data_IF_676279668526
#
_entry.id   IF_676279668526
#
_cell.length_a   1.000
_cell.length_b   1.000
_cell.length_c   1.000
_cell.angle_alpha   90.00
_cell.angle_beta   90.00
_cell.angle_gamma   90.00
#
_symmetry.space_group_name_H-M   'P 1'
#
loop_
_entity.id
_entity.type
_entity.pdbx_description
1 polymer ?
#
# COMPACT_ATOMS: atom_id res chain seq x y z
N UNK A 1 8.16 -7.73 17.68
CA UNK A 1 8.35 -6.91 16.67
C UNK A 1 6.70 -6.62 16.58
N UNK A 2 7.09 -4.86 15.96
CA UNK A 2 5.81 -4.08 15.52
C UNK A 2 5.70 -3.57 14.67
N UNK A 3 4.54 -3.29 13.60
CA UNK A 3 4.35 -3.13 12.33
C UNK A 3 4.20 -1.80 12.78
N UNK A 4 4.79 -1.64 11.00
CA UNK A 4 5.13 0.56 11.32
C UNK A 4 4.71 0.55 9.30
N UNK A 5 3.39 1.67 9.12
CA UNK A 5 3.74 1.84 7.39
C UNK A 5 4.35 3.47 7.53
N UNK A 6 5.51 3.54 6.90
CA UNK A 6 5.76 5.26 6.73
C UNK A 6 5.86 5.37 5.02
N UNK A 7 5.00 6.87 4.96
CA UNK A 7 4.38 6.97 3.58
C UNK A 7 4.10 8.20 3.59
N UNK A 8 4.02 8.17 1.53
CA UNK A 8 3.46 9.36 1.41
C UNK A 8 2.62 8.63 0.35
N UNK A 9 1.41 9.83 0.41
CA UNK A 9 0.39 9.60 -0.88
C UNK A 9 -0.13 10.65 -1.57
N UNK A 10 -0.64 10.69 -2.72
CA UNK A 10 -1.31 11.66 -3.42
C UNK A 10 -2.40 12.87 -2.17
N UNK A 11 -2.77 12.58 -1.00
CA UNK A 11 -3.66 13.17 -0.08
C UNK A 11 -2.48 13.96 0.89
N UNK A 12 -1.11 13.62 0.81
CA UNK A 12 -0.57 14.09 1.96
C UNK A 12 1.00 14.69 1.32
N UNK A 13 1.19 14.18 0.06
CA UNK A 13 2.22 15.29 -0.81
C UNK A 13 2.33 15.73 -1.68
N UNK A 14 2.26 16.52 -2.40
CA UNK A 14 2.47 17.05 -3.80
C UNK A 14 3.23 16.12 -4.52
N UNK A 15 2.83 16.05 -6.20
CA UNK A 15 3.27 15.22 -7.00
C UNK A 15 4.78 15.42 -6.94
N UNK A 16 5.23 16.16 -7.07
CA UNK A 16 6.62 16.55 -7.15
C UNK A 16 7.29 15.87 -5.63
N UNK A 17 6.54 15.73 -4.90
CA UNK A 17 7.32 14.85 -3.87
C UNK A 17 7.16 13.19 -3.84
N UNK A 18 6.12 13.20 -4.67
CA UNK A 18 5.74 11.25 -4.89
C UNK A 18 6.64 11.18 -5.83
N UNK A 19 7.34 12.21 -6.95
CA UNK A 19 8.02 11.30 -7.74
C UNK A 19 9.31 11.41 -7.30
N UNK A 20 10.08 12.38 -6.21
CA UNK A 20 11.30 12.32 -5.44
C UNK A 20 11.30 11.07 -5.07
N UNK A 21 10.45 10.83 -4.26
CA UNK A 21 10.29 9.50 -3.42
C UNK A 21 10.13 8.06 -3.98
N UNK A 22 9.58 8.24 -5.59
CA UNK A 22 9.25 6.73 -6.00
C UNK A 22 10.48 6.21 -6.20
N UNK A 23 10.63 5.09 -6.13
CA UNK A 23 11.49 3.93 -6.32
C UNK A 23 11.07 3.35 -7.62
N UNK A 24 11.92 3.36 -8.30
CA UNK A 24 11.91 2.62 -9.95
C UNK A 24 12.14 1.28 -10.20
N UNK A 25 12.07 0.24 -10.36
CA UNK A 25 12.50 -1.88 -10.69
C UNK A 25 13.91 -1.25 -10.55
N UNK A 26 14.46 -0.70 -10.73
CA UNK A 26 16.10 -0.63 -11.09
C UNK A 26 16.79 -0.42 -9.61
N UNK A 27 16.57 0.19 -8.70
CA UNK A 27 16.40 0.81 -7.76
C UNK A 27 15.83 -0.25 -6.23
N UNK A 28 14.68 -0.61 -6.72
CA UNK A 28 13.77 -1.64 -5.55
C UNK A 28 14.27 -2.30 -4.56
N UNK A 29 15.17 -3.54 -4.86
CA UNK A 29 16.30 -4.28 -4.28
C UNK A 29 17.31 -3.42 -3.40
N UNK A 30 17.78 -2.66 -3.86
CA UNK A 30 18.78 -1.40 -3.14
C UNK A 30 18.53 -1.04 -2.19
N UNK A 31 17.18 -0.65 -2.37
CA UNK A 31 16.43 0.46 -0.84
C UNK A 31 15.69 -1.10 -0.13
N UNK A 32 15.74 -2.22 -0.67
CA UNK A 32 15.24 -2.81 0.49
C UNK A 32 16.34 -3.11 1.65
N UNK A 33 17.38 -3.98 0.54
CA UNK A 33 18.74 -4.32 1.29
C UNK A 33 18.96 -3.19 2.32
N UNK A 34 18.89 -2.06 2.27
CA UNK A 34 19.41 -0.60 2.60
C UNK A 34 18.08 -0.91 3.83
N UNK A 35 16.99 -0.56 3.96
CA UNK A 35 16.38 -0.34 4.39
C UNK A 35 16.49 -1.75 5.78
N UNK A 36 16.63 -3.00 5.54
CA UNK A 36 17.20 -4.23 6.41
C UNK A 36 18.46 -3.91 7.10
N UNK A 37 19.14 -3.27 6.52
CA UNK A 37 20.69 -3.00 6.93
C UNK A 37 20.59 -1.87 8.22
N UNK A 38 19.19 -1.65 8.30
CA UNK A 38 19.06 -0.62 9.62
C UNK A 38 18.92 -1.02 10.71
N UNK A 39 19.63 -0.92 12.12
CA UNK A 39 19.44 -1.09 13.21
C UNK A 39 17.54 -1.75 13.80
N UNK A 40 17.16 -0.86 13.36
CA UNK A 40 15.35 -1.21 14.21
C UNK A 40 14.59 -2.07 12.83
N UNK A 41 14.72 -2.30 11.90
CA UNK A 41 13.88 -3.00 10.91
C UNK A 41 14.56 -4.40 10.50
N UNK A 42 13.09 -5.14 10.79
CA UNK A 42 13.63 -6.60 10.38
C UNK A 42 13.12 -7.15 9.20
N UNK A 43 12.07 -6.58 8.45
CA UNK A 43 11.70 -6.40 7.29
C UNK A 43 10.78 -5.81 6.96
N UNK A 44 10.64 -5.66 5.58
CA UNK A 44 10.35 -4.94 4.78
C UNK A 44 9.63 -4.84 3.32
N UNK A 45 8.78 -4.36 2.96
CA UNK A 45 8.11 -4.49 1.74
C UNK A 45 8.02 -2.95 1.04
N UNK A 46 8.34 -2.55 -0.02
CA UNK A 46 7.80 -1.50 -0.36
C UNK A 46 6.87 -1.07 -1.49
N UNK A 47 5.91 -0.66 -1.52
CA UNK A 47 4.81 -0.53 -2.57
C UNK A 47 5.35 1.51 -3.35
N UNK A 48 5.71 1.49 -4.56
CA UNK A 48 6.08 2.17 -5.13
C UNK A 48 4.59 2.47 -6.51
N UNK A 49 4.40 3.60 -6.42
CA UNK A 49 2.87 4.05 -7.07
C UNK A 49 3.12 4.91 -7.81
N UNK A 50 2.08 5.86 -8.46
CA UNK A 50 1.91 7.17 -9.16
C UNK A 50 1.47 7.95 -8.25
N UNK A 51 0.71 6.85 -7.17
CA UNK A 51 -0.42 8.09 -6.41
C UNK A 51 0.17 7.91 -4.78
N UNK A 52 1.52 7.02 -4.29
CA UNK A 52 1.57 6.29 -2.80
C UNK A 52 2.92 5.43 -2.80
N UNK A 53 4.00 5.99 -2.29
CA UNK A 53 4.97 5.50 -2.18
C UNK A 53 5.16 5.19 -0.46
N UNK A 54 4.99 3.97 0.21
CA UNK A 54 4.65 3.26 1.57
C UNK A 54 6.07 2.65 2.11
N UNK A 55 6.31 2.38 2.75
CA UNK A 55 7.41 1.47 3.43
C UNK A 55 6.61 0.65 4.74
N UNK A 56 6.06 -0.19 4.40
CA UNK A 56 5.40 -1.40 5.54
C UNK A 56 6.66 -2.61 6.10
N UNK A 57 6.99 -2.10 7.21
CA UNK A 57 7.82 -2.64 8.12
C UNK A 57 7.77 -3.66 9.42
N UNK A 58 8.64 -4.46 9.84
CA UNK A 58 8.50 -5.08 10.94
C UNK A 58 9.55 -4.56 11.84
N UNK A 59 9.47 -3.29 12.62
CA UNK A 59 10.33 -3.08 13.43
C UNK A 59 10.50 -3.54 15.18
N UNK A 60 11.48 -3.46 15.78
CA UNK A 60 11.73 -3.38 17.27
C UNK A 60 11.58 -2.81 17.81
N UNK A 61 11.47 -1.21 17.70
CA UNK A 61 11.10 0.03 18.29
C UNK A 61 10.05 1.00 17.47
N UNK A 62 9.50 1.67 17.94
CA UNK A 62 8.95 2.90 17.25
C UNK A 62 9.67 3.85 16.48
N UNK A 63 10.00 4.73 18.15
CA UNK A 63 10.64 5.81 17.32
C UNK A 63 12.07 5.69 16.48
N UNK A 64 13.08 4.28 16.65
CA UNK A 64 14.53 4.17 15.95
C UNK A 64 13.97 3.37 14.83
N UNK A 65 12.45 2.55 14.41
CA UNK A 65 12.48 2.32 13.08
C UNK A 65 11.54 3.15 12.06
N UNK A 66 11.05 4.22 12.96
CA UNK A 66 10.55 5.27 12.33
C UNK A 66 11.86 6.44 11.59
N UNK A 67 12.56 7.03 12.92
CA UNK A 67 13.97 7.61 11.98
C UNK A 67 14.61 6.53 10.61
N UNK A 68 14.67 5.46 11.13
CA UNK A 68 15.79 4.73 10.05
C UNK A 68 15.01 4.59 9.06
N UNK A 69 13.54 4.52 8.64
CA UNK A 69 13.17 4.50 7.64
C UNK A 69 12.80 5.56 6.48
N UNK A 70 12.51 7.18 7.58
CA UNK A 70 12.47 8.23 7.26
C UNK A 70 14.25 8.47 6.59
N UNK A 71 14.99 8.01 7.40
CA UNK A 71 16.19 8.16 6.63
C UNK A 71 16.95 7.53 5.03
N UNK A 72 16.06 6.74 5.08
CA UNK A 72 16.27 5.89 4.06
C UNK A 72 15.34 6.31 2.97
N UNK A 73 14.43 6.83 3.06
CA UNK A 73 13.28 7.78 2.34
C UNK A 73 14.17 9.02 1.78
N UNK A 74 14.49 9.66 2.80
CA UNK A 74 15.14 11.19 2.43
C UNK A 74 16.64 10.68 1.49
N UNK A 75 17.34 9.72 2.08
CA UNK A 75 18.33 9.28 1.23
C UNK A 75 18.20 8.88 -0.61
N UNK A 76 16.95 8.39 -0.36
CA UNK A 76 16.74 7.80 -1.49
C UNK A 76 16.02 9.33 -2.09
N UNK A 77 15.21 10.10 -1.93
CA UNK A 77 14.46 11.45 -2.62
C UNK A 77 15.74 12.71 -2.89
N UNK A 78 16.73 12.47 -2.10
CA UNK A 78 18.03 13.27 -2.47
C UNK A 78 18.05 14.41 -1.76
N UNK A 79 17.05 13.95 -0.51
CA UNK A 79 16.41 15.33 0.24
C UNK A 79 16.70 14.86 2.08
N UNK A 80 16.58 16.03 2.95
CA UNK A 80 16.66 15.84 4.36
C UNK A 80 14.94 15.53 4.82
N UNK A 81 15.81 14.44 6.29
CA UNK A 81 14.20 14.15 6.40
C UNK A 81 13.57 15.18 6.99
N UNK A 82 13.97 15.89 7.61
CA UNK A 82 12.53 17.07 8.06
C UNK A 82 12.40 18.07 6.65
N UNK A 83 12.59 17.61 5.40
CA UNK A 83 11.93 18.00 4.45
C UNK A 83 11.00 17.13 4.36
N UNK A 84 10.62 16.38 4.70
CA UNK A 84 9.77 14.86 4.20
C UNK A 84 8.88 15.04 5.73
N UNK A 85 8.86 15.39 6.40
CA UNK A 85 8.25 15.17 8.19
C UNK A 85 6.62 15.79 7.74
N UNK A 86 6.90 16.62 7.03
CA UNK A 86 5.00 17.78 6.58
C UNK A 86 4.19 16.50 5.36
N UNK A 87 4.97 15.78 4.85
CA UNK A 87 4.61 14.81 3.69
C UNK A 87 4.34 13.25 3.79
N UNK A 88 5.13 12.94 4.93
CA UNK A 88 4.88 11.64 5.12
C UNK A 88 3.41 10.99 6.58
N UNK A 89 2.92 10.21 6.18
CA UNK A 89 2.24 10.00 7.28
C UNK A 89 2.33 8.45 7.92
N UNK A 90 2.24 8.01 8.82
CA UNK A 90 2.56 7.20 9.95
C UNK A 90 1.13 5.99 10.37
N UNK A 91 1.44 5.04 10.28
CA UNK A 91 0.73 3.55 10.78
C UNK A 91 1.22 2.98 11.47
N UNK A 92 1.07 2.46 12.70
CA UNK A 92 1.58 1.73 13.87
C UNK A 92 0.51 0.68 14.11
N UNK A 93 0.81 -0.47 14.71
CA UNK A 93 0.62 -1.78 15.00
C UNK A 93 -1.14 -1.93 14.39
N UNK A 94 -2.04 -2.02 15.05
CA UNK A 94 -3.34 -2.05 14.50
C UNK A 94 -3.36 -0.80 13.39
N UNK A 95 -3.17 -0.27 13.53
CA UNK A 95 -3.38 1.20 12.15
C UNK A 95 -2.39 0.57 10.79
N UNK A 96 -1.47 0.18 11.55
CA UNK A 96 -0.89 -0.50 10.13
C UNK A 96 -1.46 -1.48 9.28
N UNK A 97 -1.97 -2.75 10.14
CA UNK A 97 -2.77 -3.16 9.26
C UNK A 97 -4.30 -2.97 9.13
N UNK A 98 -5.03 -1.96 9.50
CA UNK A 98 -6.37 -1.02 8.80
C UNK A 98 -5.86 -0.75 7.74
N UNK A 99 -4.88 0.04 7.84
CA UNK A 99 -4.41 0.74 6.32
C UNK A 99 -3.94 0.01 5.12
N UNK A 100 -3.25 -0.90 5.07
CA UNK A 100 -2.82 -1.76 4.35
C UNK A 100 -3.66 -2.94 3.52
N UNK A 101 -5.10 -2.94 4.87
CA UNK A 101 -6.00 -3.96 4.20
C UNK A 101 -7.46 -2.64 3.16
N UNK A 102 -7.35 -1.67 4.08
CA UNK A 102 -7.88 -0.54 3.11
C UNK A 102 -7.63 -0.38 1.57
N UNK A 103 -5.89 -0.33 1.91
CA UNK A 103 -5.17 0.22 0.09
C UNK A 103 -5.55 -0.79 -0.51
N UNK A 104 -4.95 -2.26 0.09
CA UNK A 104 -5.46 -3.76 -0.96
C UNK A 104 -6.94 -3.75 -1.22
N UNK A 105 -7.86 -3.13 -0.51
CA UNK A 105 -9.57 -2.82 -1.17
C UNK A 105 -9.61 -2.04 -1.69
N UNK A 106 -8.76 -1.08 -2.32
CA UNK A 106 -8.89 0.33 -2.89
C UNK A 106 -9.61 1.36 -2.42
N UNK A 107 -10.08 1.24 -1.22
CA UNK A 107 -10.71 2.08 -0.17
C UNK A 107 -9.54 3.82 -0.15
N UNK A 108 -8.57 3.18 0.21
CA UNK A 108 -7.66 4.78 -0.24
C UNK A 108 -7.03 4.78 -0.95
N UNK A 109 -7.54 4.39 -2.40
CA UNK A 109 -7.05 4.87 -4.10
C UNK A 109 -7.76 6.31 -4.43
N UNK A 110 -7.31 7.01 -5.22
CA UNK A 110 -7.34 8.21 -5.24
C UNK A 110 -8.98 8.08 -6.34
N UNK A 111 -8.99 6.95 -7.14
CA UNK A 111 -10.51 6.42 -7.42
C UNK A 111 -10.92 5.37 -6.65
N UNK A 112 -11.69 5.33 -5.93
CA UNK A 112 -12.22 4.19 -4.57
C UNK A 112 -12.74 2.98 -5.65
N UNK A 113 -12.23 2.04 -5.23
CA UNK A 113 -12.33 0.90 -6.13
C UNK A 113 -11.51 0.09 -6.91
N UNK A 114 -10.89 1.31 -7.22
CA UNK A 114 -9.46 0.68 -8.08
C UNK A 114 -9.21 -0.69 -8.29
N UNK A 115 -8.91 -1.28 -9.03
CA UNK A 115 -8.63 -2.75 -8.54
C UNK A 115 -6.91 -3.29 -9.46
N UNK A 116 -6.05 -1.93 -9.67
CA UNK A 116 -4.54 -2.57 -10.01
C UNK A 116 -3.93 -2.21 -8.65
N UNK A 117 -4.30 -0.96 -7.86
CA UNK A 117 -3.63 -0.68 -6.45
C UNK A 117 -3.55 -2.84 -5.89
N UNK A 118 -4.97 -3.45 -5.91
CA UNK A 118 -5.11 -4.89 -5.74
C UNK A 118 -3.58 -5.59 -6.02
N UNK A 119 -2.93 -5.48 -7.60
CA UNK A 119 -2.34 -6.10 -8.51
C UNK A 119 -0.66 -5.22 -8.26
N UNK A 120 -0.57 -4.21 -7.67
CA UNK A 120 0.37 -3.45 -7.22
C UNK A 120 1.20 -3.83 -6.11
N UNK A 121 0.17 -4.06 -5.17
CA UNK A 121 0.84 -4.54 -3.59
C UNK A 121 1.21 -5.68 -3.85
N UNK A 122 0.35 -6.52 -4.92
CA UNK A 122 1.04 -8.17 -5.36
C UNK A 122 2.41 -7.98 -5.75
N UNK A 123 2.45 -7.46 -6.82
CA UNK A 123 3.81 -6.96 -7.23
C UNK A 123 5.05 -6.66 -6.30
N UNK A 124 4.76 -6.05 -5.41
CA UNK A 124 5.68 -5.27 -4.55
C UNK A 124 5.42 -6.33 -3.48
N UNK A 125 4.58 -6.84 -3.03
CA UNK A 125 5.22 -8.15 -1.72
C UNK A 125 5.94 -9.66 -2.80
N UNK A 126 5.46 -10.12 -4.11
CA UNK A 126 6.39 -11.17 -5.10
C UNK A 126 8.13 -10.33 -5.03
N UNK A 127 8.01 -9.24 -5.34
CA UNK A 127 9.39 -8.54 -5.39
C UNK A 127 10.10 -8.62 -4.08
N UNK A 128 9.68 -7.78 -2.68
CA UNK A 128 10.00 -8.03 -1.58
C UNK A 128 10.45 -9.56 -1.13
N UNK A 129 9.85 -10.79 -1.69
CA UNK A 129 9.75 -12.07 -1.17
C UNK A 129 10.40 -12.66 -1.66
N UNK A 130 11.27 -11.84 -3.44
CA UNK A 130 12.16 -12.64 -4.41
C UNK A 130 13.28 -11.98 -3.38
N UNK A 131 13.59 -10.77 -2.63
CA UNK A 131 14.88 -10.22 -2.19
C UNK A 131 14.92 -10.62 -0.69
N UNK A 132 14.40 -11.48 -0.27
CA UNK A 132 14.14 -12.11 1.16
C UNK A 132 13.94 -10.92 1.84
N UNK A 133 13.18 -9.87 1.80
CA UNK A 133 12.71 -9.01 2.73
C UNK A 133 11.47 -8.83 3.65
N UNK A 134 10.76 -9.35 2.84
CA UNK A 134 9.18 -9.73 3.71
C UNK A 134 9.61 -11.21 4.32
N UNK A 135 9.74 -10.91 5.58
CA UNK A 135 9.86 -12.25 6.36
C UNK A 135 8.57 -12.47 6.56
N UNK A 136 8.55 -13.71 8.46
CA UNK A 136 6.94 -14.44 8.46
C UNK A 136 5.65 -13.51 8.49
N UNK A 137 6.34 -12.00 9.11
CA UNK A 137 5.19 -11.11 9.53
C UNK A 137 4.45 -10.40 8.84
N UNK A 138 5.79 -9.83 7.18
CA UNK A 138 4.93 -9.27 6.54
C UNK A 138 4.55 -10.35 5.06
N UNK A 139 5.09 -11.59 5.47
CA UNK A 139 4.19 -12.41 4.59
C UNK A 139 2.82 -12.89 4.78
N UNK A 140 2.56 -12.96 6.20
CA UNK A 140 1.11 -13.08 6.53
C UNK A 140 0.47 -11.64 5.92
N UNK A 141 0.65 -10.58 7.10
CA UNK A 141 0.05 -9.36 6.63
C UNK A 141 -0.46 -9.32 5.09
N UNK A 142 0.86 -9.21 3.92
CA UNK A 142 0.34 -9.17 2.64
C UNK A 142 -0.58 -10.11 1.91
N UNK A 143 0.00 -11.43 2.54
CA UNK A 143 -1.15 -12.97 2.03
C UNK A 143 -2.59 -12.35 2.76
N UNK A 144 -2.76 -11.82 3.67
CA UNK A 144 -4.24 -11.41 4.01
C UNK A 144 -4.59 -10.06 3.68
N UNK A 145 -3.89 -9.13 3.33
CA UNK A 145 -4.68 -7.99 2.61
C UNK A 145 -4.95 -8.41 0.80
N UNK A 146 -4.24 -9.14 0.23
CA UNK A 146 -4.40 -9.70 -0.56
C UNK A 146 -5.63 -10.45 -0.83
N UNK A 147 -6.22 -10.96 0.32
CA UNK A 147 -7.04 -11.81 0.60
C UNK A 147 -8.57 -11.11 0.42
N UNK A 148 -8.15 -9.98 1.21
CA UNK A 148 -9.21 -8.91 1.89
C UNK A 148 -9.55 -8.36 0.94
N UNK A 149 -8.72 -7.73 -0.23
CA UNK A 149 -8.48 -7.18 -1.51
C UNK A 149 -9.62 -7.87 -2.32
N UNK A 150 -9.75 -9.03 -2.93
CA UNK A 150 -10.08 -9.85 -3.80
C UNK A 150 -11.38 -10.26 -2.83
N UNK A 151 -11.59 -10.34 -1.90
CA UNK A 151 -12.90 -10.67 -1.41
C UNK A 151 -13.84 -8.90 -1.21
N UNK A 152 -13.38 -8.27 -1.37
CA UNK A 152 -13.95 -6.60 -0.86
C UNK A 152 -14.65 -6.70 -2.50
N UNK A 153 -13.38 -6.92 -3.07
CA UNK A 153 -14.36 -6.63 -4.70
C UNK A 153 -15.06 -7.90 -5.67
N UNK A 154 -15.28 -8.94 -4.88
CA UNK A 154 -15.97 -10.09 -4.78
C UNK A 154 -17.37 -9.72 -4.19
N UNK A 155 -17.52 -9.55 -2.95
CA UNK A 155 -18.89 -9.27 -2.13
C UNK A 155 -19.35 -8.23 -2.12
N UNK A 156 -18.67 -7.06 -2.93
CA UNK A 156 -19.20 -5.74 -2.75
C UNK A 156 -19.41 -5.35 -4.34
N UNK A 157 -20.03 -4.01 -4.70
CA UNK A 157 -20.34 -3.31 -5.87
C UNK A 157 -18.50 -2.10 -5.88
N UNK A 158 -17.70 -2.05 -5.22
CA UNK A 158 -17.17 -1.38 -4.99
C UNK A 158 -16.19 -1.34 -6.02
N UNK A 159 -16.49 -1.96 -7.36
CA UNK A 159 -15.73 -2.03 -8.94
C UNK A 159 -16.67 -1.15 -9.65
N UNK A 160 -17.63 -0.75 -9.46
CA UNK A 160 -18.58 0.24 -9.66
C UNK A 160 -18.21 1.89 -9.18
N UNK A 161 -17.36 1.83 -8.06
CA UNK A 161 -17.28 3.22 -7.45
C UNK A 161 -16.34 3.73 -8.65
N UNK A 162 -14.96 2.71 -9.06
CA UNK A 162 -13.80 3.20 -10.40
C UNK A 162 -14.90 3.73 -11.38
N UNK A 163 -15.13 2.94 -11.84
CA UNK A 163 -16.30 3.35 -13.14
C UNK A 163 -16.71 5.05 -13.00
N UNK A 164 -17.27 4.76 -11.82
CA UNK A 164 -17.82 6.47 -11.35
C UNK A 164 -17.05 7.20 -11.63
N UNK A 165 -15.95 7.23 -11.04
CA UNK A 165 -15.13 8.47 -11.90
C UNK A 165 -14.70 8.97 -13.03
N UNK A 166 -14.66 8.01 -14.01
CA UNK A 166 -14.50 8.25 -15.31
C UNK A 166 -15.93 8.51 -15.71
N UNK A 167 -16.95 8.22 -15.47
CA UNK A 167 -18.55 8.69 -15.49
C UNK A 167 -18.83 9.65 -15.16
N UNK A 168 -18.76 9.64 -13.68
CA UNK A 168 -19.00 11.62 -13.14
C UNK A 168 -18.33 12.55 -14.30
N UNK A 169 -16.73 12.15 -14.17
CA UNK A 169 -16.45 13.39 -15.20
C UNK A 169 -16.51 13.97 -16.58
N UNK A 170 -17.40 12.99 -17.25
CA UNK A 170 -18.06 12.71 -18.31
C UNK A 170 -19.10 13.31 -18.30
N UNK A 171 -20.24 12.82 -16.95
CA UNK A 171 -21.73 13.65 -16.42
C UNK A 171 -21.11 15.32 -16.82
N UNK A 172 -19.97 15.67 -15.79
CA UNK A 172 -19.50 17.13 -15.72
C UNK A 172 -19.01 17.67 -16.78
N UNK A 173 -18.62 17.25 -17.98
CA UNK A 173 -18.27 17.07 -19.01
C UNK A 173 -19.62 17.41 -20.03
N UNK A 174 -20.63 16.53 -19.78
CA UNK A 174 -22.10 16.69 -20.36
C UNK A 174 -23.07 17.95 -20.19
N UNK A 175 -22.30 18.70 -19.22
CA UNK A 175 -22.93 19.94 -18.20
C UNK A 175 -22.23 20.71 -18.94
N UNK A 176 -21.54 20.89 -19.51
CA UNK A 176 -20.62 22.22 -20.52
C UNK A 176 -20.79 21.77 -22.00
N UNK A 177 -21.66 20.81 -22.62
CA UNK A 177 -21.81 20.53 -23.88
C UNK A 177 -23.39 20.22 -24.30
N UNK A 178 -24.24 21.27 -23.29
CA UNK A 178 -25.39 21.05 -23.55
C UNK A 178 -26.42 19.85 -23.07
N UNK A 179 -25.60 19.09 -21.75
CA UNK A 179 -26.43 18.31 -21.35
C UNK A 179 -26.38 16.87 -22.16
N UNK A 180 -25.31 16.66 -23.01
CA UNK A 180 -25.17 15.07 -24.08
C UNK A 180 -23.77 14.90 -24.52
N UNK A 181 -23.70 13.90 -24.16
CA UNK A 181 -21.99 13.52 -25.02
C UNK A 181 -22.48 12.68 -26.59
N UNK A 182 -23.56 12.12 -26.23
CA UNK A 182 -23.75 11.56 -27.78
C UNK A 182 -24.09 12.58 -28.83
N UNK A 183 -22.90 11.74 -30.12
CA UNK A 183 -22.76 12.18 -31.01
C UNK A 183 -21.64 13.32 -30.87
N UNK A 184 -20.90 13.80 -29.33
CA UNK A 184 -20.09 14.34 -29.50
C UNK A 184 -18.69 13.84 -30.17
N UNK A 185 -17.84 14.62 -30.83
CA UNK A 185 -16.51 13.71 -31.43
C UNK A 185 -15.28 13.57 -30.26
N UNK A 186 -14.78 12.85 -30.06
CA UNK A 186 -13.89 12.75 -28.67
C UNK A 186 -12.64 12.02 -28.63
N UNK A 187 -11.71 12.97 -27.66
CA UNK A 187 -10.54 12.15 -27.99
C UNK A 187 -9.95 11.30 -26.66
N UNK A 188 -8.93 10.19 -27.03
CA UNK A 188 -8.60 9.99 -25.59
C UNK A 188 -6.78 9.78 -26.14
N UNK A 189 -6.40 10.65 -24.76
CA UNK A 189 -4.65 10.89 -25.48
C UNK A 189 -4.13 9.55 -23.52
N UNK A 190 -3.47 8.58 -24.32
CA UNK A 190 -3.13 7.40 -23.74
C UNK A 190 -4.20 6.84 -23.50
N UNK A 191 -3.21 5.05 -23.77
CA UNK A 191 -4.03 4.14 -24.19
C UNK A 191 -3.36 3.12 -22.78
N UNK A 192 -3.37 3.77 -21.71
CA UNK A 192 -3.53 2.79 -20.31
C UNK A 192 -4.66 2.35 -20.04
N UNK A 193 -4.91 2.29 -18.75
CA UNK A 193 -5.76 1.49 -17.94
C UNK A 193 -7.16 2.26 -18.19
N UNK A 194 -6.59 3.50 -17.36
CA UNK A 194 -7.44 4.45 -16.96
C UNK A 194 -7.98 5.46 -19.03
N UNK A 195 -6.87 5.36 -20.10
CA UNK A 195 -7.57 5.86 -20.84
C UNK A 195 -8.39 4.55 -21.95
N UNK A 196 -8.01 3.16 -21.18
CA UNK A 196 -9.13 2.07 -22.12
C UNK A 196 -10.78 2.52 -21.51
N UNK A 197 -10.52 2.75 -20.30
CA UNK A 197 -12.18 2.93 -19.50
C UNK A 197 -12.87 3.88 -20.03
N UNK A 198 -12.12 4.99 -20.34
CA UNK A 198 -12.23 6.26 -20.95
C UNK A 198 -12.89 5.85 -22.55
N UNK A 199 -12.44 5.34 -23.20
CA UNK A 199 -12.77 4.78 -24.66
C UNK A 199 -14.18 4.19 -24.30
N UNK A 200 -14.11 3.24 -23.54
CA UNK A 200 -15.36 2.27 -23.55
C UNK A 200 -16.35 3.11 -23.14
N UNK A 201 -16.68 4.08 -21.68
CA UNK A 201 -17.03 4.53 -21.48
C UNK A 201 -17.92 5.78 -22.34
N UNK A 202 -16.75 6.27 -23.07
CA UNK A 202 -17.59 7.44 -24.19
C UNK A 202 -18.30 6.76 -25.41
N UNK A 203 -17.84 5.79 -25.79
CA UNK A 203 -18.55 4.59 -26.82
C UNK A 203 -19.73 4.28 -25.95
N UNK A 204 -19.92 3.96 -24.73
CA UNK A 204 -21.15 3.32 -24.48
C UNK A 204 -22.09 4.93 -24.29
N UNK A 205 -21.88 5.93 -23.92
CA UNK A 205 -22.60 6.86 -23.68
C UNK A 205 -22.67 7.94 -25.67
N UNK A 206 -22.27 7.27 -26.45
CA UNK A 206 -22.60 7.14 -28.03
C UNK A 206 -21.67 8.67 -28.20
N UNK A 207 -21.04 9.05 -27.30
CA UNK A 207 -19.75 9.67 -28.42
C UNK A 207 -19.17 9.28 -29.23
N UNK A 208 -19.14 10.41 -30.63
CA UNK A 208 -18.39 9.96 -31.83
C UNK A 208 -18.43 10.73 -32.98
N UNK A 209 -17.33 11.05 -33.54
CA UNK A 209 -16.29 9.99 -33.92
C UNK A 209 -14.61 10.05 -33.07
N UNK A 210 -14.75 8.93 -32.59
CA UNK A 210 -13.53 8.44 -31.54
C UNK A 210 -12.60 8.37 -32.10
N UNK A 211 -11.35 9.39 -31.44
CA UNK A 211 -9.92 9.20 -31.45
C UNK A 211 -9.27 8.91 -30.30
N UNK A 212 -8.15 7.97 -30.34
CA UNK A 212 -7.34 7.17 -29.29
C UNK A 212 -5.99 7.93 -29.78
N UNK A 213 -4.94 8.33 -29.17
CA UNK A 213 -3.62 8.72 -29.07
C UNK A 213 -2.60 8.68 -28.56
N UNK A 214 -1.30 7.90 -28.88
CA UNK A 214 -0.28 7.23 -27.29
C UNK A 214 0.69 7.45 -27.77
N UNK A 215 1.93 7.41 -27.13
CA UNK A 215 3.21 7.85 -27.73
C UNK A 215 3.87 6.45 -28.14
N UNK A 216 3.37 5.65 -27.70
CA UNK A 216 3.25 3.96 -28.35
C UNK A 216 2.16 3.98 -29.69
N UNK A 217 2.50 3.96 -30.90
CA UNK A 217 1.66 4.24 -31.91
C UNK A 217 0.32 3.13 -31.95
N UNK A 218 1.31 1.32 -31.45
CA UNK A 218 0.91 0.16 -31.70
C UNK A 218 -0.35 -0.20 -30.34
N UNK A 219 -0.28 0.69 -29.30
CA UNK A 219 -1.25 0.26 -28.67
C UNK A 219 -2.47 1.33 -28.30
N UNK A 220 -2.13 2.55 -29.10
CA UNK A 220 -3.20 3.27 -29.20
C UNK A 220 -3.99 2.69 -30.73
N UNK A 221 -3.62 2.32 -32.00
CA UNK A 221 -4.21 1.13 -32.79
C UNK A 221 -4.85 0.08 -32.72
N UNK A 222 -4.46 -1.01 -31.27
CA UNK A 222 -5.07 -1.78 -30.51
C UNK A 222 -6.53 -1.53 -30.05
N UNK A 223 -6.44 -0.19 -29.07
CA UNK A 223 -7.13 -0.11 -28.15
C UNK A 223 -8.10 0.77 -29.19
N UNK A 224 -8.40 1.29 -29.93
CA UNK A 224 -9.32 2.12 -30.83
C UNK A 224 -10.03 0.87 -31.48
N UNK A 225 -9.03 -0.19 -31.89
CA UNK A 225 -9.49 -1.62 -33.12
C UNK A 225 -10.89 -2.02 -32.15
N UNK A 226 -10.46 -1.84 -30.60
CA UNK A 226 -11.20 -2.63 -29.96
C UNK A 226 -12.66 -2.28 -29.29
N UNK A 227 -12.58 -0.60 -30.15
CA UNK A 227 -13.79 0.31 -29.27
C UNK A 227 -14.80 0.45 -30.95
N UNK A 228 -14.12 0.02 -31.84
CA UNK A 228 -14.60 0.80 -33.67
C UNK A 228 -13.75 2.27 -33.57
N UNK A 229 -12.96 2.98 -32.90
CA UNK A 229 -12.66 4.13 -32.59
C UNK A 229 -11.84 4.28 -34.06
N UNK A 230 -10.82 5.74 -34.23
CA UNK A 230 -9.38 5.81 -35.08
C UNK A 230 -8.37 6.00 -34.24
N UNK A 231 -7.15 5.65 -34.30
CA UNK A 231 -5.85 5.99 -33.69
C UNK A 231 -5.40 7.17 -34.51
N UNK A 232 -4.68 8.46 -34.22
CA UNK A 232 -3.97 9.29 -34.46
C UNK A 232 -2.68 9.55 -33.43
N UNK A 233 -1.69 9.97 -34.40
CA UNK A 233 -0.39 9.73 -34.51
C UNK A 233 0.03 11.11 -33.04
N UNK A 234 0.84 10.92 -32.38
CA UNK A 234 0.71 11.71 -30.61
C UNK A 234 1.75 13.19 -31.46
N UNK A 235 2.23 13.27 -32.52
CA UNK A 235 2.28 14.46 -33.54
C UNK A 235 1.30 15.47 -34.03
N UNK A 236 0.25 14.18 -34.32
CA UNK A 236 -0.85 15.03 -34.65
C UNK A 236 -2.15 15.41 -33.82
N UNK A 237 -1.28 15.74 -32.46
CA UNK A 237 -2.50 15.98 -31.68
C UNK A 237 -3.25 17.04 -31.47
N UNK A 238 -2.80 18.25 -32.27
CA UNK A 238 -2.72 19.87 -31.85
C UNK A 238 -4.21 19.48 -33.26
N UNK A 239 -3.84 18.75 -34.46
CA UNK A 239 -4.79 18.91 -35.55
C UNK A 239 -6.01 17.96 -35.06
N UNK A 240 -5.90 16.78 -33.98
CA UNK A 240 -6.72 16.30 -33.39
C UNK A 240 -7.91 16.99 -32.57
N UNK A 241 -7.19 17.85 -31.66
CA UNK A 241 -7.56 18.60 -30.64
C UNK A 241 -8.80 19.62 -31.16
N UNK A 242 -8.31 20.13 -32.57
CA UNK A 242 -8.72 20.99 -32.87
C UNK A 242 -10.54 20.72 -33.67
N UNK A 243 -10.81 19.63 -33.17
CA UNK A 243 -11.77 18.29 -33.97
C UNK A 243 -13.11 17.91 -33.57
N UNK A 244 -12.63 18.29 -32.09
CA UNK A 244 -13.38 17.15 -31.12
C UNK A 244 -13.63 18.49 -29.87
N UNK A 245 -14.55 17.61 -29.36
CA UNK A 245 -15.41 18.52 -27.87
C UNK A 245 -15.24 18.25 -26.82
N UNK A 246 -14.65 16.89 -26.72
CA UNK A 246 -13.91 16.68 -25.54
C UNK A 246 -13.08 15.73 -25.37
N UNK A 247 -12.24 15.66 -24.59
CA UNK A 247 -10.33 14.80 -24.61
C UNK A 247 -10.58 14.38 -22.93
N UNK A 248 -10.34 12.76 -22.81
CA UNK A 248 -9.55 12.31 -21.79
C UNK A 248 -8.31 12.05 -21.87
N UNK A 249 -7.37 12.73 -21.08
CA UNK A 249 -6.18 12.35 -20.67
C UNK A 249 -5.86 11.89 -19.81
N UNK A 250 -4.87 10.75 -20.07
CA UNK A 250 -4.72 9.78 -19.09
C UNK A 250 -3.61 8.54 -19.22
N UNK A 251 -2.54 9.68 -19.38
CA UNK A 251 -0.85 8.95 -19.89
C UNK A 251 0.01 9.08 -18.43
N UNK A 252 0.69 8.23 -18.82
CA UNK A 252 1.86 8.09 -17.44
C UNK A 252 3.67 9.20 -17.72
N UNK A 253 2.78 10.19 -18.33
CA UNK A 253 3.98 11.10 -19.13
C UNK A 253 4.20 11.97 -17.18
N UNK A 254 5.76 11.94 -17.36
CA UNK A 254 6.00 13.07 -16.45
C UNK A 254 6.17 14.74 -17.12
N UNK A 255 5.51 14.78 -17.83
CA UNK A 255 5.27 16.24 -18.48
C UNK A 255 4.22 16.25 -18.91
N UNK A 256 3.40 17.65 -18.43
CA UNK A 256 1.98 17.71 -19.26
C UNK A 256 1.70 17.96 -20.72
N UNK A 257 1.19 16.51 -21.66
CA UNK A 257 0.91 16.69 -22.75
C UNK A 257 0.40 17.91 -23.41
N UNK A 258 -0.44 18.02 -22.55
CA UNK A 258 -1.81 18.70 -23.23
C UNK A 258 -1.02 20.50 -22.60
N UNK A 259 -0.17 20.98 -23.30
CA UNK A 259 0.72 22.36 -22.70
C UNK A 259 -0.36 23.40 -23.43
N UNK A 260 0.04 24.81 -22.52
CA UNK A 260 -0.74 25.55 -22.82
C UNK A 260 -0.39 26.02 -24.73
N UNK A 261 0.61 25.58 -24.86
CA UNK A 261 1.19 25.99 -26.62
C UNK A 261 0.24 25.68 -27.74
N UNK A 262 0.22 23.67 -27.41
CA UNK A 262 -0.56 23.07 -27.90
C UNK A 262 -1.92 23.39 -28.01
N UNK A 263 -2.90 23.21 -26.95
CA UNK A 263 -4.03 23.84 -26.51
C UNK A 263 -4.51 25.42 -27.25
N UNK A 264 -3.47 26.14 -27.35
CA UNK A 264 -4.01 27.71 -27.65
C UNK A 264 -3.85 27.39 -29.60
N UNK A 265 -2.90 26.86 -30.11
CA UNK A 265 -2.36 26.33 -31.68
C UNK A 265 -4.02 25.83 -32.11
N UNK A 266 -4.00 24.63 -31.13
CA UNK A 266 -5.56 23.74 -31.45
C UNK A 266 -6.49 24.60 -31.52
N UNK A 267 -6.65 25.89 -30.32
CA UNK A 267 -8.56 26.37 -30.37
C UNK A 267 -8.42 27.63 -31.75
N UNK A 268 -6.97 27.93 -32.52
CA UNK A 268 -6.84 28.76 -33.51
C UNK A 268 -8.01 28.62 -34.49
N UNK A 269 -7.57 26.69 -34.70
CA UNK A 269 -7.97 26.38 -35.86
C UNK A 269 -9.85 25.59 -35.84
N UNK A 270 -9.55 25.76 -34.29
CA UNK A 270 -11.20 25.24 -33.94
C UNK A 270 -12.47 26.03 -34.41
N UNK A 271 -13.37 25.08 -34.91
CA UNK A 271 -14.71 26.20 -35.23
C UNK A 271 -14.92 26.64 -33.65
N UNK A 272 -15.30 28.19 -34.12
CA UNK A 272 -16.17 28.43 -32.31
C UNK A 272 -17.57 28.50 -32.35
N UNK A 273 -18.39 27.54 -33.47
CA UNK A 273 -19.65 27.56 -33.33
C UNK A 273 -19.96 26.05 -32.34
N UNK A 274 -18.63 24.94 -32.02
CA UNK A 274 -18.65 24.03 -31.12
C UNK A 274 -18.41 24.07 -30.00
N UNK A 275 -18.88 25.39 -29.15
CA UNK A 275 -18.85 25.31 -27.69
C UNK A 275 -17.45 24.78 -27.19
N UNK A 276 -17.01 25.24 -25.51
CA UNK A 276 -16.32 24.52 -25.27
C UNK A 276 -15.36 24.09 -25.49
N UNK A 277 -13.79 23.71 -25.52
CA UNK A 277 -13.09 22.27 -25.40
C UNK A 277 -13.04 21.73 -24.05
N UNK A 278 -13.66 20.71 -23.48
CA UNK A 278 -13.72 20.04 -22.25
C UNK A 278 -12.19 19.11 -22.01
N UNK A 279 -11.74 19.44 -21.20
CA UNK A 279 -10.60 18.61 -21.23
C UNK A 279 -10.52 17.71 -19.74
N UNK A 280 -10.80 16.43 -19.52
CA UNK A 280 -10.60 15.38 -18.65
C UNK A 280 -9.18 15.03 -18.33
N UNK A 281 -8.74 15.60 -17.30
CA UNK A 281 -7.75 15.20 -16.32
C UNK A 281 -7.54 14.27 -15.61
N UNK A 282 -6.91 13.15 -16.37
CA UNK A 282 -7.40 11.87 -15.17
C UNK A 282 -5.99 11.36 -14.54
N UNK A 283 -4.96 12.18 -15.17
CA UNK A 283 -3.26 11.50 -15.39
C UNK A 283 -2.87 12.14 -13.86
N UNK A 284 -1.74 11.23 -13.36
CA UNK A 284 -1.28 11.93 -12.14
C UNK A 284 0.34 11.35 -12.33
N UNK A 285 1.32 12.08 -12.67
CA UNK A 285 1.54 13.40 -12.94
C UNK A 285 0.41 14.37 -13.99
N UNK A 286 -0.18 15.41 -13.87
CA UNK A 286 -1.09 15.69 -14.68
C UNK A 286 -0.60 16.00 -16.37
N UNK A 287 -1.98 15.80 -16.89
CA UNK A 287 -1.47 15.39 -18.16
C UNK A 287 -1.83 17.22 -18.83
N UNK A 288 -2.48 17.84 -18.32
CA UNK A 288 -2.82 18.73 -18.51
C UNK A 288 -1.77 20.30 -17.86
N UNK A 289 -1.63 21.31 -18.71
CA UNK A 289 -0.89 22.34 -17.98
C UNK A 289 -1.85 23.22 -17.24
N UNK A 290 -1.09 23.66 -16.08
CA UNK A 290 -1.83 24.46 -15.37
C UNK A 290 -2.73 25.67 -15.95
N UNK A 291 -1.62 26.52 -17.05
CA UNK A 291 -2.31 27.46 -17.63
C UNK A 291 -2.87 27.13 -18.89
N UNK A 292 -3.51 25.85 -18.95
CA UNK A 292 -4.78 25.64 -19.91
C UNK A 292 -6.06 25.74 -18.86
N UNK A 293 -6.13 25.90 -18.17
CA UNK A 293 -7.47 26.20 -17.77
C UNK A 293 -8.08 27.98 -17.41
N UNK A 294 -6.98 29.19 -17.88
CA UNK A 294 -6.74 29.89 -18.19
C UNK A 294 -7.24 30.23 -19.65
N UNK A 295 -7.41 29.56 -20.53
CA UNK A 295 -7.73 29.81 -21.93
C UNK A 295 -9.20 29.92 -22.41
N UNK A 296 -9.75 31.29 -22.86
CA UNK A 296 -11.03 30.85 -23.67
C UNK A 296 -11.35 30.10 -24.45
N UNK A 297 -12.44 29.64 -23.93
CA UNK A 297 -13.09 28.60 -24.52
C UNK A 297 -13.05 27.05 -24.29
N UNK A 298 -12.06 26.89 -23.00
CA UNK A 298 -11.56 25.64 -22.44
C UNK A 298 -12.13 25.47 -20.93
N UNK A 299 -12.55 24.50 -20.95
CA UNK A 299 -13.02 23.80 -19.57
C UNK A 299 -11.98 22.63 -19.51
N UNK A 300 -11.64 23.19 -17.86
CA UNK A 300 -10.36 21.86 -17.52
C UNK A 300 -11.29 21.29 -16.29
N UNK A 301 -11.44 19.39 -16.25
CA UNK A 301 -11.79 19.05 -15.12
C UNK A 301 -10.80 17.81 -14.65
N UNK A 302 -10.63 18.12 -13.48
CA UNK A 302 -9.08 17.69 -12.67
C UNK A 302 -9.83 16.59 -11.94
N UNK A 303 -9.15 16.06 -11.34
CA UNK A 303 -9.28 14.80 -10.68
C UNK A 303 -10.13 15.04 -9.28
N UNK A 304 -9.35 16.23 -8.60
CA UNK A 304 -9.85 16.54 -7.24
C UNK A 304 -11.53 17.27 -7.39
N UNK A 305 -11.94 18.05 -8.55
CA UNK A 305 -12.83 18.24 -9.30
C UNK A 305 -14.23 16.88 -9.06
N UNK A 306 -13.70 15.72 -9.28
CA UNK A 306 -14.34 15.08 -9.79
C UNK A 306 -14.93 14.20 -8.40
N UNK A 307 -13.57 14.05 -7.84
CA UNK A 307 -13.85 13.61 -6.41
C UNK A 307 -14.67 14.31 -5.14
N UNK A 308 -14.86 15.64 -5.53
CA UNK A 308 -16.15 16.69 -5.15
C UNK A 308 -17.40 15.98 -5.37
N UNK A 309 -18.04 15.74 -6.29
CA UNK A 309 -19.22 15.10 -6.81
C UNK A 309 -19.42 13.46 -6.27
N UNK A 310 -18.81 12.85 -6.09
CA UNK A 310 -18.79 11.68 -5.50
C UNK A 310 -18.97 11.71 -4.63
N UNK A 311 -18.86 12.86 -3.36
CA UNK A 311 -18.83 12.13 -1.75
C UNK A 311 -20.21 12.16 -1.46
N UNK A 312 -21.29 11.99 -1.99
CA UNK A 312 -22.72 11.56 -2.16
C UNK A 312 -23.74 10.17 -3.01
N UNK A 313 -22.40 9.75 -3.09
CA UNK A 313 -23.78 8.95 -4.11
C UNK A 313 -23.47 6.85 -3.36
N UNK A 314 -23.78 6.30 -4.91
CA UNK A 314 -23.90 4.88 -4.21
C UNK A 314 -22.72 3.93 -3.65
N UNK A 315 -21.80 4.83 -4.13
CA UNK A 315 -20.54 4.27 -4.30
C UNK A 315 -20.33 4.39 -2.69
N UNK A 316 -20.89 5.22 -1.98
CA UNK A 316 -20.86 5.82 -0.24
C UNK A 316 -21.16 4.13 0.39
N UNK A 317 -22.23 3.92 0.13
CA UNK A 317 -22.97 2.71 0.55
C UNK A 317 -22.44 1.42 0.95
N UNK A 318 -21.47 1.15 -0.66
CA UNK A 318 -20.83 0.08 -1.10
C UNK A 318 -18.98 0.21 -0.33
N UNK A 319 -18.98 1.59 -0.42
CA UNK A 319 -17.78 1.63 0.66
C UNK A 319 -17.76 1.34 2.13
N UNK A 320 -19.32 1.80 2.68
CA UNK A 320 -19.29 0.56 3.93
C UNK A 320 -19.22 -0.52 4.06
N UNK A 321 -20.32 -0.71 3.23
CA UNK A 321 -19.89 -2.64 2.74
C UNK A 321 -18.48 -3.22 3.15
N UNK A 322 -17.28 -2.71 2.48
CA UNK A 322 -15.64 -3.03 2.49
C UNK A 322 -15.72 -2.32 3.75
N UNK A 323 -15.62 -1.57 4.24
CA UNK A 323 -14.93 -1.47 5.68
C UNK A 323 -15.57 -2.16 6.73
N UNK A 324 -16.67 -2.66 6.87
CA UNK A 324 -16.93 -4.10 7.67
C UNK A 324 -16.29 -5.44 7.56
N UNK A 325 -15.71 -5.28 5.71
CA UNK A 325 -15.22 -6.44 5.84
C UNK A 325 -13.61 -6.50 6.57
N UNK A 326 -12.82 -5.37 6.20
CA UNK A 326 -12.07 -4.40 6.79
C UNK A 326 -11.77 -5.09 8.20
N UNK A 327 -12.36 -3.96 8.69
CA UNK A 327 -12.83 -4.24 10.19
C UNK A 327 -12.52 -5.51 10.89
N UNK A 328 -13.43 -6.60 10.52
CA UNK A 328 -13.69 -7.52 10.71
C UNK A 328 -12.20 -8.82 10.66
N UNK A 329 -11.14 -8.04 9.37
CA UNK A 329 -10.18 -8.98 9.06
C UNK A 329 -8.90 -8.36 9.59
N UNK A 330 -9.20 -7.08 10.40
CA UNK A 330 -8.06 -6.42 10.84
C UNK A 330 -8.17 -6.94 12.30
N UNK A 331 -9.80 -7.67 13.12
CA UNK A 331 -9.50 -8.09 14.28
C UNK A 331 -9.13 -9.49 13.97
N UNK A 332 -9.32 -10.07 12.87
CA UNK A 332 -8.85 -11.48 12.92
C UNK A 332 -7.36 -11.68 12.31
N UNK A 333 -6.44 -10.57 11.81
CA UNK A 333 -5.17 -10.50 12.13
C UNK A 333 -4.56 -10.48 13.33
N UNK A 334 -5.07 -9.08 13.99
CA UNK A 334 -4.57 -8.96 15.33
C UNK A 334 -4.86 -10.18 16.16
N UNK A 335 -5.51 -11.09 16.28
CA UNK A 335 -5.81 -12.18 16.63
C UNK A 335 -4.63 -13.36 16.65
N UNK A 336 -4.94 -13.30 15.17
CA UNK A 336 -3.10 -14.19 14.66
C UNK A 336 -2.07 -13.88 15.38
N UNK A 337 -1.76 -12.50 15.40
CA UNK A 337 -0.55 -11.61 15.61
C UNK A 337 -0.01 -11.89 17.23
N UNK A 338 -0.94 -11.77 17.98
CA UNK A 338 -0.86 -11.98 19.28
C UNK A 338 -1.13 -13.84 19.75
N UNK A 339 -1.65 -14.94 19.09
CA UNK A 339 -1.32 -15.88 19.46
C UNK A 339 0.28 -16.17 18.75
N UNK A 340 0.77 -15.39 17.58
CA UNK A 340 1.97 -15.74 17.06
C UNK A 340 3.35 -15.88 18.27
N UNK A 341 2.85 -14.39 18.65
CA UNK A 341 3.72 -13.64 19.69
C UNK A 341 4.39 -14.68 21.22
N UNK A 342 2.84 -16.03 21.48
CA UNK A 342 3.14 -16.76 22.27
C UNK A 342 4.05 -18.12 21.81
N UNK A 343 4.35 -18.30 20.78
CA UNK A 343 4.41 -19.33 20.57
C UNK A 343 6.23 -19.51 20.73
N UNK A 344 6.95 -18.90 21.01
CA UNK A 344 8.34 -18.54 21.58
C UNK A 344 8.67 -18.97 22.62
N UNK A 345 7.35 -18.61 23.55
CA UNK A 345 7.42 -19.03 24.65
C UNK A 345 7.09 -20.49 25.41
N UNK A 346 6.01 -21.01 24.68
CA UNK A 346 5.96 -22.26 24.38
C UNK A 346 6.74 -23.42 23.56
N UNK A 347 7.73 -22.79 22.87
CA UNK A 347 8.52 -23.50 22.60
C UNK A 347 9.93 -23.81 23.71
N UNK A 348 10.07 -22.68 24.16
CA UNK A 348 11.24 -22.16 25.28
C UNK A 348 10.63 -23.24 26.42
N UNK A 349 9.54 -23.18 27.07
CA UNK A 349 8.65 -24.50 27.48
C UNK A 349 8.99 -26.20 27.27
N UNK A 350 8.48 -26.39 25.97
CA UNK A 350 9.01 -27.75 25.41
C UNK A 350 10.44 -28.18 25.68
N UNK A 351 11.50 -26.86 25.25
CA UNK A 351 12.88 -27.37 25.35
C UNK A 351 13.38 -27.58 26.58
N UNK A 352 12.80 -26.57 27.59
CA UNK A 352 13.25 -27.09 29.02
C UNK A 352 12.73 -28.37 29.72
N UNK A 353 11.35 -28.91 29.21
CA UNK A 353 10.63 -30.48 29.49
C UNK A 353 11.62 -31.10 29.05
N UNK A 354 12.02 -31.20 27.88
CA UNK A 354 13.16 -31.70 27.27
C UNK A 354 14.26 -32.37 27.82
N UNK A 355 15.10 -30.97 28.22
CA UNK A 355 16.30 -30.33 28.97
C UNK A 355 15.84 -31.52 30.62
N UNK A 356 14.73 -31.09 31.12
CA UNK A 356 14.65 -32.16 32.47
C UNK A 356 14.34 -34.01 32.47
N UNK A 357 13.73 -34.30 31.27
CA UNK A 357 13.79 -35.35 30.41
C UNK A 357 14.71 -36.21 30.38
N UNK A 358 15.60 -35.38 29.49
CA UNK A 358 17.36 -35.89 29.46
C UNK A 358 18.15 -35.98 30.52
N UNK A 359 17.79 -35.37 31.61
CA UNK A 359 18.41 -35.76 32.56
C UNK A 359 17.82 -36.57 33.33
N UNK A 360 17.40 -36.42 33.85
CA UNK A 360 16.61 -38.22 34.72
C UNK A 360 16.63 -38.84 33.80
N UNK A 361 16.79 -39.03 32.38
CA UNK A 361 17.05 -40.37 31.85
C UNK A 361 18.39 -40.20 32.08
N UNK A 362 19.40 -39.72 32.22
CA UNK A 362 20.60 -39.76 32.24
C UNK A 362 21.04 -40.22 33.68
N UNK A 363 20.31 -39.82 34.77
CA UNK A 363 20.15 -40.07 36.30
C UNK A 363 19.85 -41.64 36.50
N UNK A 364 19.25 -41.91 35.61
CA UNK A 364 18.18 -43.10 35.41
C UNK A 364 20.02 -44.28 34.98
N UNK A 365 20.12 -43.95 33.77
CA UNK A 365 21.34 -44.88 33.26
C UNK A 365 22.62 -45.12 34.37
N UNK A 366 23.10 -43.64 34.95
CA UNK A 366 24.20 -43.65 36.02
C UNK A 366 23.42 -44.52 37.39
N UNK A 367 22.67 -44.69 38.01
CA UNK A 367 22.02 -45.92 39.28
C UNK A 367 21.28 -46.77 38.87
N UNK A 368 21.05 -47.29 37.72
CA UNK A 368 20.97 -48.55 37.03
C UNK A 368 21.45 -48.61 35.82
N UNK A 369 23.02 -49.02 35.70
CA UNK A 369 23.33 -49.52 34.54
C UNK A 369 22.87 -51.11 34.45
N UNK A 370 22.54 -52.12 34.97
CA UNK A 370 22.05 -53.47 34.82
C UNK A 370 20.91 -53.90 34.11
N UNK A 371 20.32 -51.93 33.81
CA UNK A 371 19.45 -52.00 32.38
C UNK A 371 19.42 -52.48 30.77
N UNK A 372 18.87 -53.17 30.68
CA UNK A 372 19.01 -53.62 28.82
C UNK A 372 18.83 -52.35 28.40
N UNK A 373 19.23 -51.77 26.56
CA UNK A 373 18.78 -50.83 26.04
C UNK A 373 17.54 -50.87 25.83
N UNK A 374 17.10 -52.15 25.67
CA UNK A 374 15.46 -52.14 25.16
C UNK A 374 14.66 -51.20 26.68
N UNK A 375 14.94 -51.79 27.44
CA UNK A 375 14.42 -51.49 29.21
C UNK A 375 14.63 -50.15 29.13
N UNK A 376 15.73 -49.52 28.77
CA UNK A 376 16.03 -48.29 28.71
C UNK A 376 14.82 -47.14 28.25
N UNK A 377 15.08 -47.83 26.35
CA UNK A 377 14.11 -47.00 25.44
C UNK A 377 12.64 -47.17 26.16
N UNK A 378 12.27 -48.26 26.62
CA UNK A 378 10.94 -48.11 26.90
C UNK A 378 10.45 -47.21 28.25
N UNK A 379 11.64 -46.76 29.17
CA UNK A 379 11.15 -45.82 30.26
C UNK A 379 11.71 -44.44 29.46
N UNK A 380 12.29 -44.60 28.42
CA UNK A 380 12.31 -43.40 27.41
C UNK A 380 11.40 -43.17 26.62
N UNK A 381 10.69 -43.89 26.15
CA UNK A 381 9.45 -43.75 25.45
C UNK A 381 8.11 -43.37 26.56
N UNK A 382 8.11 -44.18 28.10
CA UNK A 382 7.10 -43.58 28.43
C UNK A 382 7.17 -42.24 29.05
N UNK A 383 8.70 -41.82 29.68
CA UNK A 383 8.37 -40.82 30.11
C UNK A 383 8.20 -39.89 29.20
N UNK A 384 8.98 -39.52 28.04
CA UNK A 384 8.29 -38.33 26.78
C UNK A 384 6.73 -38.44 26.58
N UNK A 385 6.69 -39.27 26.31
CA UNK A 385 5.29 -39.51 26.30
C UNK A 385 4.23 -38.97 27.60
N UNK A 386 4.39 -38.91 28.74
CA UNK A 386 3.98 -38.78 29.79
C UNK A 386 4.09 -37.00 29.63
N UNK A 387 5.26 -36.64 29.73
CA UNK A 387 5.31 -35.11 29.37
C UNK A 387 4.74 -34.41 28.31
N UNK A 388 4.56 -34.71 27.01
CA UNK A 388 3.94 -34.61 26.18
C UNK A 388 2.38 -34.30 26.08
N UNK A 389 2.04 -35.66 26.71
CA UNK A 389 0.60 -34.88 27.13
C UNK A 389 0.47 -34.47 28.27
N UNK A 390 1.27 -33.65 29.38
CA UNK A 390 1.13 -33.12 30.20
C UNK A 390 0.99 -31.47 29.53
N UNK A 391 2.07 -31.31 28.43
CA UNK A 391 2.39 -30.30 27.83
C UNK A 391 1.34 -30.09 26.88
N UNK A 392 0.47 -30.55 26.36
CA UNK A 392 -0.13 -30.51 25.44
C UNK A 392 -1.34 -29.39 25.55
N UNK A 393 -2.39 -29.62 26.23
CA UNK A 393 -3.38 -28.70 26.81
C UNK A 393 -2.94 -27.55 27.34
N UNK A 394 -1.99 -27.55 28.34
CA UNK A 394 -1.43 -26.12 28.54
C UNK A 394 -0.87 -25.00 27.06
N UNK A 395 -0.41 -25.86 26.79
CA UNK A 395 0.11 -25.28 25.18
C UNK A 395 -0.76 -24.98 24.35
N UNK A 396 -1.77 -25.55 24.39
CA UNK A 396 -3.16 -25.18 23.40
C UNK A 396 -4.00 -24.21 24.01
N UNK A 397 -4.30 -23.93 25.19
CA UNK A 397 -4.68 -23.33 26.21
C UNK A 397 -3.87 -21.68 26.28
N UNK A 398 -2.68 -22.15 25.93
CA UNK A 398 -1.96 -20.93 26.20
C UNK A 398 -1.81 -19.81 25.20
N UNK A 399 -1.89 -20.42 24.16
CA UNK A 399 -2.33 -20.17 22.59
C UNK A 399 -3.65 -19.58 22.39
N UNK A 400 -4.62 -20.24 22.60
CA UNK A 400 -5.87 -19.72 22.69
C UNK A 400 -6.15 -18.45 23.66
N UNK A 401 -5.69 -17.86 24.75
CA UNK A 401 -5.76 -17.07 25.87
C UNK A 401 -4.76 -15.94 25.46
N UNK A 402 -3.91 -16.21 24.75
CA UNK A 402 -2.74 -15.10 23.99
C UNK A 402 -3.75 -14.31 22.75
N UNK A 403 -4.78 -15.17 22.24
CA UNK A 403 -5.13 -14.26 21.13
C UNK A 403 -6.51 -13.85 21.74
N UNK A 404 -7.34 -13.58 23.21
CA UNK A 404 -8.20 -12.95 23.27
C UNK A 404 -7.35 -11.19 23.58
N UNK A 405 -7.92 -10.17 24.27
CA UNK A 405 -7.83 -9.23 24.45
C UNK A 405 -6.99 -8.89 25.95
N UNK A 406 -5.94 -8.77 26.02
CA UNK A 406 -5.35 -8.48 27.49
C UNK A 406 -4.49 -9.96 27.84
N UNK A 407 -4.11 -10.62 26.40
CA UNK A 407 -3.65 -11.92 26.54
C UNK A 407 -1.94 -12.07 26.20
N UNK A 408 -1.67 -11.37 26.57
CA UNK A 408 0.27 -10.87 26.57
C UNK A 408 0.25 -11.48 28.12
N UNK A 409 -0.56 -11.18 28.93
CA UNK A 409 0.14 -11.75 30.31
C UNK A 409 0.20 -12.83 30.68
N UNK A 410 -0.75 -14.23 29.73
CA UNK A 410 -0.73 -14.77 29.94
C UNK A 410 0.97 -15.85 29.27
N UNK A 411 1.33 -15.56 28.28
CA UNK A 411 2.83 -15.41 28.00
C UNK A 411 4.02 -15.15 28.99
N UNK A 412 3.68 -13.50 29.69
CA UNK A 412 4.52 -13.05 30.76
C UNK A 412 4.45 -13.85 32.07
N UNK A 413 3.56 -14.57 32.42
CA UNK A 413 2.92 -15.56 33.63
C UNK A 413 3.85 -16.78 33.31
N UNK A 414 3.62 -17.67 31.91
CA UNK A 414 4.63 -18.69 31.58
C UNK A 414 5.87 -18.39 31.64
N UNK A 415 6.57 -17.50 31.01
CA UNK A 415 7.97 -17.17 31.67
C UNK A 415 8.40 -17.10 32.80
N UNK A 416 7.81 -16.93 33.75
CA UNK A 416 8.29 -16.48 35.03
C UNK A 416 7.75 -17.78 35.99
N UNK A 417 6.69 -18.44 35.60
CA UNK A 417 6.38 -19.52 36.36
C UNK A 417 7.42 -20.88 36.01
N UNK A 418 7.81 -20.88 35.29
CA UNK A 418 8.72 -22.14 34.45
C UNK A 418 10.11 -21.70 34.05
N UNK A 419 10.29 -20.06 34.61
CA UNK A 419 12.17 -19.65 34.56
C UNK A 419 12.59 -19.80 32.83
N UNK A 420 11.29 -19.79 32.28
CA UNK A 420 11.59 -19.67 30.95
C UNK A 420 12.79 -18.54 29.72
N UNK A 421 13.86 -19.01 29.18
CA UNK A 421 14.72 -17.72 28.50
C UNK A 421 14.42 -18.26 27.30
N UNK A 422 13.38 -16.83 27.06
CA UNK A 422 13.07 -16.86 25.47
C UNK A 422 14.16 -15.70 25.32
N UNK A 423 14.32 -16.03 23.78
CA UNK A 423 14.95 -14.69 23.00
C UNK A 423 14.45 -13.63 23.21
N UNK A 424 14.46 -12.12 23.94
CA UNK A 424 13.55 -11.17 24.15
C UNK A 424 13.48 -10.98 22.69
N UNK A 425 12.50 -10.46 22.05
CA UNK A 425 12.88 -9.23 21.35
C UNK A 425 12.55 -8.38 22.29
N UNK A 426 13.42 -7.04 22.49
CA UNK A 426 13.69 -6.37 23.75
C UNK A 426 13.20 -6.02 24.34
N UNK A 427 12.38 -5.86 26.26
CA UNK A 427 11.44 -4.61 26.24
C UNK A 427 11.46 -3.54 26.20
N UNK A 428 10.38 -2.44 25.74
CA UNK A 428 10.39 -1.61 25.54
C UNK A 428 10.52 -0.76 27.11
N UNK A 429 11.51 -0.56 27.67
CA UNK A 429 11.51 0.54 28.85
C UNK A 429 13.41 1.04 29.82
N UNK A 430 13.16 1.71 28.27
CA UNK A 430 14.69 2.56 28.85
C UNK A 430 14.53 3.68 28.17
N UNK A 431 13.64 4.86 28.97
CA UNK A 431 14.15 6.63 28.35
C UNK A 431 15.32 6.99 28.62
N UNK A 432 16.09 7.00 27.78
CA UNK A 432 17.38 7.31 28.26
C UNK A 432 17.40 8.74 28.79
N UNK A 433 18.09 8.70 30.23
CA UNK A 433 18.51 9.51 31.17
C UNK A 433 18.57 11.03 30.27
N UNK A 434 17.82 12.39 29.92
CA UNK A 434 18.24 13.28 29.93
C UNK A 434 19.47 13.90 30.27
N UNK A 435 20.65 13.72 29.89
CA UNK A 435 21.96 13.98 30.16
C UNK A 435 21.47 15.57 30.34
N UNK A 436 21.25 16.44 31.49
CA UNK A 436 21.31 17.65 31.66
C UNK A 436 22.65 18.00 31.54
N UNK A 437 22.42 18.59 29.82
CA UNK A 437 23.90 19.18 29.18
C UNK A 437 24.01 20.98 30.22
N UNK A 438 24.27 20.87 31.71
CA UNK A 438 24.52 22.66 32.11
C UNK A 438 25.13 23.43 31.09
N UNK A 439 24.58 23.82 30.78
CA UNK A 439 24.72 25.44 29.68
C UNK A 439 25.78 25.76 30.03
N UNK A 440 27.05 25.55 29.91
CA UNK A 440 28.36 26.81 29.50
C UNK A 440 27.75 28.02 29.40
N UNK A 441 28.30 29.11 29.86
CA UNK A 441 28.10 30.45 30.09
C UNK A 441 29.18 30.34 28.75
N UNK A 442 28.23 31.03 27.72
CA UNK A 442 29.26 32.22 26.76
C UNK A 442 30.12 33.35 27.53
N UNK A 443 31.09 33.46 27.50
CA UNK A 443 32.22 34.56 28.00
C UNK A 443 32.13 35.14 26.81
N UNK A 444 31.09 36.52 27.23
CA UNK A 444 31.06 37.93 26.53
C UNK A 444 32.46 38.48 26.11
N UNK A 445 32.20 39.07 25.00
CA UNK A 445 33.45 39.73 24.82
C UNK A 445 33.54 41.12 25.37
N UNK A 446 34.65 41.47 25.37
CA UNK A 446 35.13 42.91 25.81
C UNK A 446 36.20 43.35 25.26
N UNK A 447 35.72 44.42 24.15
CA UNK A 447 36.57 45.47 23.24
C UNK A 447 37.42 45.06 21.90
#
# INVERSE_FOLDING_TARGET
MKLLVVGASYRTAPVATLEQLAVGPADLTRTLDHLLAQPYVSEAVLVSTCNRVEVYAAVSGFHGGLGDICAVLAEQAGTLPASLANHLYVHYDAAAVDHVFRVAAGLDSMVVGEAQILGQLRDAYHWASGADSAGRLLHELMQQALRVGKRAHAETGIDRAGQSVVSAALDLAAGHLDGALAGRPALVVGAGAMGALGVATLSRLGAGPLTVTNRGADRAVRLAESYGASAAPMAGLTDVLSTVDIVVAATAATEPVLTREVVTRALADRDPDRGPLVLLDLAVPRDVEAGVAGLPGVEVIDIDRMAAVLAGGPAAAEATAVERIVTAEVESFLTWLRGADVAPTVAALRGRAEDVVATELRRLAQRRPDLSDDQRADVARTVHRVVQRLLHQPTVRVRQLAAEPGGDQYAALLRELFDLQVPQTSPVDTVPDVVDTDPTPYPGGER
#
